data_IF_508138416293
#
_entry.id   IF_508138416293
#
_cell.length_a   1.000
_cell.length_b   1.000
_cell.length_c   1.000
_cell.angle_alpha   90.00
_cell.angle_beta   90.00
_cell.angle_gamma   90.00
#
_symmetry.space_group_name_H-M   'P 1'
#
loop_
_entity.id
_entity.type
_entity.pdbx_description
1 polymer ?
#
# COMPACT_ATOMS: atom_id res chain seq x y z
N UNK A 1 -11.37 14.17 11.41
CA UNK A 1 -11.81 13.20 10.38
C UNK A 1 -11.75 13.42 8.90
N UNK A 2 -10.78 12.72 8.15
CA UNK A 2 -10.46 12.74 7.19
C UNK A 2 -11.54 12.56 6.01
N UNK A 3 -11.83 12.73 5.39
CA UNK A 3 -13.32 12.97 4.21
C UNK A 3 -12.21 12.22 3.09
N UNK A 4 -11.67 11.08 3.02
CA UNK A 4 -11.01 10.12 1.93
C UNK A 4 -11.24 8.89 2.82
N UNK A 5 -11.42 8.00 1.96
CA UNK A 5 -11.35 6.46 2.46
C UNK A 5 -9.94 5.87 2.05
N UNK A 6 -9.54 4.77 2.31
CA UNK A 6 -8.06 4.50 1.91
C UNK A 6 -8.42 2.75 1.73
N UNK A 7 -7.37 2.21 0.42
CA UNK A 7 -7.96 1.02 0.37
C UNK A 7 -6.60 0.41 -0.45
N UNK A 8 -6.23 -0.44 -0.47
CA UNK A 8 -4.80 -0.82 -0.71
C UNK A 8 -5.22 -2.64 -1.27
N UNK A 9 -4.93 -3.18 -2.47
CA UNK A 9 -4.84 -4.60 -2.52
C UNK A 9 -4.13 -4.55 -3.36
N UNK A 10 -3.08 -5.46 -3.15
CA UNK A 10 -1.70 -6.07 -3.61
C UNK A 10 -0.58 -4.22 -4.00
N UNK A 11 -0.24 -4.60 -4.98
CA UNK A 11 0.59 -3.14 -5.32
C UNK A 11 -0.38 -2.06 -5.34
N UNK A 12 -1.73 -2.14 -5.45
CA UNK A 12 -2.90 -0.89 -6.12
C UNK A 12 -3.12 -0.15 -5.46
N UNK A 13 -2.70 1.05 -4.71
CA UNK A 13 -3.63 2.14 -3.75
C UNK A 13 -4.44 1.94 -4.27
N UNK A 14 -6.05 3.04 -3.84
CA UNK A 14 -6.82 3.54 -4.05
C UNK A 14 -7.19 4.37 -3.04
N UNK A 15 -7.78 5.67 -3.45
CA UNK A 15 -7.70 6.67 -2.68
C UNK A 15 -9.35 7.33 -2.96
N UNK A 16 -10.24 7.21 -1.95
CA UNK A 16 -11.88 7.29 -2.39
C UNK A 16 -12.29 8.94 -1.65
N UNK A 17 -12.14 9.45 -2.42
CA UNK A 17 -12.66 10.80 -2.06
C UNK A 17 -14.09 11.07 -1.61
N UNK A 18 -14.60 11.33 -0.50
CA UNK A 18 -16.29 11.71 -0.36
C UNK A 18 -16.73 12.39 -1.46
N UNK A 19 -17.83 11.99 -2.13
CA UNK A 19 -18.30 12.95 -3.12
C UNK A 19 -17.50 13.24 -4.37
N UNK A 20 -16.39 12.47 -4.30
CA UNK A 20 -15.43 12.83 -5.75
C UNK A 20 -14.71 11.75 -6.18
N UNK A 21 -13.69 11.92 -7.32
CA UNK A 21 -13.18 10.70 -8.05
C UNK A 21 -12.22 10.05 -7.35
N UNK A 22 -12.43 8.65 -7.29
CA UNK A 22 -11.35 7.76 -7.06
C UNK A 22 -9.90 7.83 -7.82
N UNK A 23 -8.77 8.19 -7.02
CA UNK A 23 -7.49 8.44 -7.21
C UNK A 23 -6.28 6.79 -7.23
N UNK A 24 -6.14 6.07 -8.46
CA UNK A 24 -5.45 4.91 -7.87
C UNK A 24 -3.61 4.98 -8.80
N UNK A 25 -2.93 4.86 -7.95
CA UNK A 25 -1.67 4.11 -8.30
C UNK A 25 -0.90 2.57 -8.23
N UNK A 26 -0.11 2.32 -9.13
CA UNK A 26 0.59 1.10 -8.62
C UNK A 26 1.75 1.69 -7.74
N UNK A 27 1.98 0.60 -6.97
CA UNK A 27 3.19 0.39 -6.26
C UNK A 27 4.33 -0.15 -6.98
N UNK A 28 5.39 0.58 -7.22
CA UNK A 28 6.23 0.12 -7.81
C UNK A 28 7.31 -1.12 -7.21
N UNK A 29 7.30 -0.98 -5.53
CA UNK A 29 8.29 -1.81 -4.86
C UNK A 29 7.84 -2.39 -3.66
N UNK A 30 8.31 -3.54 -3.29
CA UNK A 30 8.33 -4.03 -1.96
C UNK A 30 8.64 -3.00 -0.55
N UNK A 31 9.54 -2.13 -0.89
CA UNK A 31 10.59 -1.04 0.13
C UNK A 31 9.05 0.33 0.42
N UNK A 32 8.19 0.29 -0.63
CA UNK A 32 7.54 1.34 -1.07
C UNK A 32 5.88 1.21 -0.69
N UNK A 33 5.57 -0.32 -1.00
CA UNK A 33 4.38 -1.04 -0.31
C UNK A 33 4.49 -1.15 1.39
N UNK A 34 5.73 -1.20 2.01
CA UNK A 34 6.13 -1.77 2.99
C UNK A 34 5.70 0.30 4.07
N UNK A 35 6.44 1.50 3.28
CA UNK A 35 5.77 2.98 3.47
C UNK A 35 4.59 3.15 3.57
N UNK A 36 3.57 2.66 2.73
CA UNK A 36 2.17 2.65 2.04
C UNK A 36 2.04 2.42 3.54
N UNK A 37 1.78 1.13 4.04
CA UNK A 37 1.69 0.66 5.43
C UNK A 37 1.42 1.33 6.67
N UNK A 38 3.09 1.44 6.78
CA UNK A 38 3.08 1.62 7.91
C UNK A 38 2.83 3.26 8.26
N UNK A 39 3.19 4.23 7.05
CA UNK A 39 3.01 5.36 7.12
C UNK A 39 0.90 6.16 6.78
N UNK A 40 0.52 5.53 5.51
CA UNK A 40 -0.18 6.51 5.69
C UNK A 40 -2.01 5.11 6.38
N UNK A 41 -1.43 3.92 6.57
CA UNK A 41 -2.93 2.88 7.08
C UNK A 41 -2.27 2.86 8.28
N UNK A 42 -1.14 3.41 9.15
CA UNK A 42 -0.89 3.24 10.41
C UNK A 42 -0.72 1.87 10.65
N UNK A 43 -0.05 0.86 10.01
CA UNK A 43 -0.23 -0.50 10.13
C UNK A 43 1.36 -0.77 10.39
N UNK A 44 1.36 -1.52 11.73
CA UNK A 44 2.89 -1.88 12.33
C UNK A 44 3.07 -2.93 11.28
N UNK A 45 4.36 -2.97 10.96
CA UNK A 45 5.22 -4.67 9.98
C UNK A 45 6.23 -4.94 11.44
N UNK A 46 6.15 -5.98 12.05
CA UNK A 46 6.78 -6.36 13.12
C UNK A 46 8.32 -6.32 12.13
N UNK A 47 8.20 -7.48 11.35
CA UNK A 47 9.58 -7.93 10.66
C UNK A 47 9.45 -7.13 9.22
N UNK A 48 10.15 -6.06 8.81
CA UNK A 48 9.88 -5.48 7.56
C UNK A 48 10.57 -6.03 6.76
N UNK A 49 12.11 -6.61 7.04
CA UNK A 49 12.95 -7.34 5.92
C UNK A 49 12.35 -8.88 5.67
N UNK A 50 11.92 -9.66 6.85
CA UNK A 50 10.76 -11.01 6.24
C UNK A 50 9.72 -10.43 5.36
N UNK A 51 8.77 -9.16 5.75
CA UNK A 51 7.86 -8.95 4.96
C UNK A 51 8.19 -8.76 3.40
N UNK A 52 9.04 -7.69 3.27
CA UNK A 52 9.67 -7.68 2.18
C UNK A 52 10.28 -8.40 1.58
N UNK A 53 10.92 -9.42 2.09
CA UNK A 53 11.56 -10.45 1.08
C UNK A 53 9.89 -11.28 0.99
N UNK A 54 9.12 -11.48 1.71
CA UNK A 54 7.74 -12.54 1.16
C UNK A 54 7.11 -11.72 0.04
N UNK A 55 7.04 -10.30 -0.16
CA UNK A 55 5.92 -9.63 -1.65
C UNK A 55 6.72 -9.78 -2.50
N UNK A 56 8.68 -9.99 -2.55
CA UNK A 56 8.79 -10.33 -4.03
C UNK A 56 9.15 -11.74 -4.35
N UNK A 57 8.78 -12.45 -3.39
CA UNK A 57 8.70 -14.23 -3.30
C UNK A 57 7.15 -14.56 -4.36
N UNK A 58 6.24 -13.55 -3.58
CA UNK A 58 4.80 -13.80 -4.50
C UNK A 58 4.48 -13.02 -5.67
N UNK A 59 5.43 -11.77 -6.53
CA UNK A 59 5.84 -10.81 -7.26
C UNK A 59 4.30 -10.16 -6.95
N UNK A 60 3.89 -9.91 -5.51
CA UNK A 60 2.94 -8.72 -5.82
C UNK A 60 3.81 -7.69 -5.65
N UNK A 61 4.57 -7.39 -5.77
CA UNK A 61 5.65 -5.78 -6.42
C UNK A 61 6.66 -6.02 -7.09
N UNK A 62 7.17 -4.93 -8.31
CA UNK A 62 7.87 -5.39 -8.95
C UNK A 62 7.36 -6.44 -9.98
N UNK A 63 7.88 -5.82 -11.57
CA UNK A 63 7.09 -6.12 -12.65
C UNK A 63 8.10 -6.62 -13.68
#
# INVERSE_FOLDING_TARGET
MNDFGLALRNNRLSIHHLGGRSEQREIASATELADVLEGQFAIVIPDRAEFEARLRQKQIVET
#
